data_IF_409602187089
#
_entry.id   IF_409602187089
#
_cell.length_a   1.000
_cell.length_b   1.000
_cell.length_c   1.000
_cell.angle_alpha   90.00
_cell.angle_beta   90.00
_cell.angle_gamma   90.00
#
_symmetry.space_group_name_H-M   'P 1'
#
loop_
_entity.id
_entity.type
_entity.pdbx_description
1 polymer ?
#
# COMPACT_ATOMS: atom_id res chain seq x y z
N UNK A 1 42.05 -87.26 -54.41
CA UNK A 1 41.33 -87.04 -53.11
C UNK A 1 41.14 -85.38 -53.23
N UNK A 2 40.14 -84.55 -53.84
CA UNK A 2 39.71 -84.28 -53.87
C UNK A 2 38.56 -83.60 -52.67
N UNK A 3 38.45 -82.12 -52.58
CA UNK A 3 37.86 -81.62 -52.07
C UNK A 3 37.17 -80.39 -52.69
N UNK A 4 35.81 -80.31 -52.75
CA UNK A 4 35.62 -79.06 -53.46
C UNK A 4 35.18 -78.15 -52.68
N UNK A 5 35.63 -76.77 -53.63
CA UNK A 5 35.55 -75.23 -52.94
C UNK A 5 34.05 -74.92 -52.61
N UNK A 6 33.19 -74.59 -51.94
CA UNK A 6 31.82 -73.47 -51.96
C UNK A 6 32.27 -72.12 -52.18
N UNK A 7 32.30 -71.32 -52.81
CA UNK A 7 32.23 -70.03 -52.98
C UNK A 7 30.71 -69.59 -52.05
N UNK A 8 30.99 -68.63 -51.32
CA UNK A 8 30.01 -67.84 -50.81
C UNK A 8 29.95 -66.68 -51.32
N UNK A 9 28.93 -65.98 -52.28
CA UNK A 9 28.54 -64.94 -52.68
C UNK A 9 27.40 -64.07 -51.35
N UNK A 10 27.92 -63.63 -50.56
CA UNK A 10 26.96 -63.02 -49.98
C UNK A 10 26.97 -61.81 -50.68
N UNK A 11 25.31 -61.34 -50.78
CA UNK A 11 25.11 -60.16 -50.94
C UNK A 11 24.33 -59.20 -50.24
N UNK A 12 25.27 -58.07 -49.84
CA UNK A 12 24.58 -57.04 -48.66
C UNK A 12 23.90 -56.70 -49.10
N UNK A 13 22.84 -56.34 -49.09
CA UNK A 13 21.41 -55.74 -49.53
C UNK A 13 21.48 -54.23 -47.96
N UNK A 14 22.17 -53.10 -48.55
CA UNK A 14 22.06 -52.22 -47.39
C UNK A 14 20.39 -51.38 -47.64
N UNK A 15 20.13 -51.39 -46.38
CA UNK A 15 18.62 -50.66 -46.19
C UNK A 15 19.07 -49.17 -46.07
N UNK A 16 18.98 -48.39 -46.91
CA UNK A 16 19.36 -47.16 -46.48
C UNK A 16 17.77 -46.56 -45.31
N UNK A 17 17.97 -46.67 -44.57
CA UNK A 17 16.95 -46.00 -43.41
C UNK A 17 16.87 -44.25 -43.74
N UNK A 18 15.89 -43.77 -44.25
CA UNK A 18 15.89 -42.45 -44.48
C UNK A 18 15.21 -41.77 -43.36
N UNK A 19 15.80 -41.11 -42.36
CA UNK A 19 15.08 -40.64 -41.20
C UNK A 19 14.75 -39.43 -41.54
N UNK A 20 13.29 -39.05 -41.74
CA UNK A 20 12.41 -37.80 -41.91
C UNK A 20 12.94 -37.15 -40.57
N UNK A 21 13.54 -35.99 -40.63
CA UNK A 21 13.49 -34.89 -39.14
C UNK A 21 12.40 -34.34 -39.63
N UNK A 22 11.33 -34.91 -38.84
CA UNK A 22 10.16 -33.28 -38.44
C UNK A 22 10.53 -32.40 -38.07
N UNK A 23 10.35 -31.39 -39.04
CA UNK A 23 10.86 -29.76 -38.34
C UNK A 23 9.62 -30.10 -37.22
N UNK A 24 9.84 -29.16 -36.23
CA UNK A 24 9.12 -29.00 -35.29
C UNK A 24 7.82 -27.87 -35.56
N UNK A 25 6.77 -27.84 -35.61
CA UNK A 25 5.58 -26.88 -36.44
C UNK A 25 6.20 -25.43 -35.72
N UNK A 26 6.00 -24.54 -36.11
CA UNK A 26 5.96 -23.35 -35.57
C UNK A 26 5.01 -23.16 -34.22
N UNK A 27 5.19 -22.27 -33.37
CA UNK A 27 4.03 -23.01 -32.47
C UNK A 27 2.65 -21.44 -32.52
N UNK A 28 1.77 -21.47 -32.49
CA UNK A 28 1.02 -20.38 -32.88
C UNK A 28 1.33 -19.05 -31.99
N UNK A 29 1.87 -18.44 -32.67
CA UNK A 29 1.93 -16.72 -32.28
C UNK A 29 0.69 -16.43 -30.85
N UNK A 30 1.28 -16.49 -29.71
CA UNK A 30 0.10 -15.76 -28.85
C UNK A 30 -0.48 -14.42 -29.43
N UNK A 31 -1.93 -14.64 -29.57
CA UNK A 31 -2.81 -13.29 -29.81
C UNK A 31 -1.86 -12.15 -28.97
N UNK A 32 -2.09 -11.11 -29.56
CA UNK A 32 -1.75 -10.15 -28.72
C UNK A 32 -2.90 -9.83 -27.53
N UNK A 33 -2.08 -10.07 -26.13
CA UNK A 33 -3.15 -9.74 -25.52
C UNK A 33 -3.92 -8.66 -25.32
N UNK A 34 -5.45 -8.17 -24.85
CA UNK A 34 -6.26 -7.25 -25.51
C UNK A 34 -6.06 -5.75 -24.61
N UNK A 35 -5.71 -4.71 -24.90
CA UNK A 35 -4.98 -3.82 -24.51
C UNK A 35 -6.67 -3.47 -23.18
N UNK A 36 -5.85 -3.42 -21.70
CA UNK A 36 -6.38 -3.21 -20.67
C UNK A 36 -7.39 -1.72 -20.97
N UNK A 37 -8.44 -1.58 -20.47
CA UNK A 37 -9.63 -0.70 -20.15
C UNK A 37 -9.54 -0.01 -18.40
N UNK A 38 -9.84 1.16 -18.46
CA UNK A 38 -10.11 1.85 -17.70
C UNK A 38 -11.04 1.33 -16.42
N UNK A 39 -12.00 1.28 -17.01
CA UNK A 39 -13.58 0.97 -16.22
C UNK A 39 -13.48 -0.89 -15.50
N UNK A 40 -12.77 -2.00 -16.63
CA UNK A 40 -12.51 -3.40 -16.20
C UNK A 40 -11.36 -3.57 -15.18
N UNK A 41 -10.22 -2.65 -16.05
CA UNK A 41 -8.94 -3.14 -15.40
C UNK A 41 -7.77 -2.54 -14.78
N UNK A 42 -8.13 -1.22 -14.76
CA UNK A 42 -7.48 -0.13 -14.36
C UNK A 42 -8.04 0.23 -12.74
N UNK A 43 -8.97 0.34 -12.93
CA UNK A 43 -10.15 0.88 -11.60
C UNK A 43 -10.15 -0.13 -10.55
N UNK A 44 -9.88 -1.16 -10.14
CA UNK A 44 -10.12 -2.08 -9.35
C UNK A 44 -8.72 -1.96 -8.76
N UNK A 45 -7.34 -1.88 -9.28
CA UNK A 45 -6.17 -1.55 -8.87
C UNK A 45 -6.25 -0.04 -7.79
N UNK A 46 -6.67 0.81 -8.93
CA UNK A 46 -6.96 2.18 -8.24
C UNK A 46 -7.58 2.27 -6.90
N UNK A 47 -8.78 1.59 -6.68
CA UNK A 47 -9.92 1.36 -5.99
C UNK A 47 -9.00 0.75 -4.30
N UNK A 48 -8.04 0.05 -4.71
CA UNK A 48 -7.25 -1.17 -3.72
C UNK A 48 -6.14 0.05 -3.63
N UNK A 49 -5.36 0.13 -4.37
CA UNK A 49 -4.18 0.81 -4.20
C UNK A 49 -3.86 2.55 -4.30
N UNK A 50 -4.29 3.18 -4.59
CA UNK A 50 -4.73 4.37 -5.16
C UNK A 50 -5.76 5.55 -4.36
N UNK A 51 -6.63 5.31 -4.31
CA UNK A 51 -7.87 5.96 -4.25
C UNK A 51 -8.18 6.88 -2.61
N UNK A 52 -7.25 5.85 -1.74
CA UNK A 52 -7.12 6.06 -0.28
C UNK A 52 -6.41 7.19 0.06
N UNK A 53 -5.56 7.84 -0.99
CA UNK A 53 -5.13 9.43 -1.41
C UNK A 53 -5.66 10.38 -2.42
N UNK A 54 -5.59 9.29 -3.33
CA UNK A 54 -6.18 9.98 -4.79
C UNK A 54 -7.55 10.18 -4.72
N UNK A 55 -8.38 10.83 -3.92
CA UNK A 55 -9.85 11.02 -4.00
C UNK A 55 -10.13 12.53 -3.68
N UNK A 56 -11.29 13.12 -4.17
CA UNK A 56 -11.89 14.40 -3.43
C UNK A 56 -11.64 14.59 -2.12
N UNK A 57 -11.14 15.78 -1.21
CA UNK A 57 -11.20 16.25 0.16
C UNK A 57 -10.00 15.57 0.85
N UNK A 58 -9.15 14.70 -0.02
CA UNK A 58 -8.03 14.20 0.47
C UNK A 58 -6.34 14.83 -0.03
N UNK A 59 -5.29 14.45 0.34
CA UNK A 59 -3.74 15.07 0.57
C UNK A 59 -3.14 15.06 -0.85
N UNK A 60 -4.14 14.18 -2.04
CA UNK A 60 -3.20 13.85 -3.51
C UNK A 60 -3.64 14.94 -4.12
N UNK A 61 -3.08 15.85 -5.11
CA UNK A 61 -2.87 16.56 -5.43
C UNK A 61 -4.81 16.45 -6.76
N UNK A 62 -4.29 15.19 -7.39
CA UNK A 62 -5.42 15.02 -8.50
C UNK A 62 -6.62 14.14 -7.17
N UNK A 63 -7.71 13.50 -8.09
CA UNK A 63 -8.44 12.63 -7.75
C UNK A 63 -8.24 11.43 -9.09
N UNK A 64 -8.36 10.05 -8.73
CA UNK A 64 -8.32 8.75 -9.60
C UNK A 64 -9.65 8.72 -9.46
N UNK A 65 -11.18 8.85 -8.67
CA UNK A 65 -11.94 8.28 -9.06
C UNK A 65 -12.89 7.95 -10.12
N UNK A 66 -12.59 9.13 -11.06
CA UNK A 66 -13.25 9.10 -12.29
C UNK A 66 -12.63 9.25 -13.27
N UNK A 67 -12.82 8.22 -14.85
CA UNK A 67 -12.24 8.76 -16.02
C UNK A 67 -11.84 9.74 -16.41
N UNK A 68 -12.44 10.70 -16.01
CA UNK A 68 -11.88 12.39 -16.66
C UNK A 68 -11.18 12.98 -15.58
N UNK A 69 -11.28 12.63 -14.64
CA UNK A 69 -9.94 13.34 -13.96
C UNK A 69 -8.92 12.21 -13.40
N UNK A 70 -8.86 11.10 -14.49
CA UNK A 70 -7.82 10.77 -14.38
C UNK A 70 -7.15 10.42 -15.63
N UNK A 71 -7.56 10.28 -16.62
CA UNK A 71 -6.95 10.36 -17.89
C UNK A 71 -6.00 11.50 -18.29
N UNK A 72 -6.34 12.37 -18.14
CA UNK A 72 -5.06 13.87 -17.87
C UNK A 72 -3.63 13.74 -17.50
N UNK A 73 -3.94 12.61 -16.47
CA UNK A 73 -2.59 11.81 -15.65
C UNK A 73 -1.82 10.41 -15.92
N UNK A 74 -2.53 10.16 -16.87
CA UNK A 74 -1.89 9.08 -17.51
C UNK A 74 -0.57 8.94 -17.86
N UNK A 75 -0.02 9.61 -18.32
CA UNK A 75 1.79 9.52 -18.67
C UNK A 75 2.08 9.50 -17.26
N UNK A 76 1.72 10.44 -16.43
CA UNK A 76 2.38 10.67 -15.24
C UNK A 76 2.23 9.43 -14.07
N UNK A 77 0.83 8.86 -14.29
CA UNK A 77 1.00 7.59 -13.52
C UNK A 77 1.40 6.55 -13.91
N UNK A 78 1.90 6.15 -15.28
CA UNK A 78 2.51 5.28 -15.88
C UNK A 78 4.33 5.56 -15.15
N UNK A 79 5.12 6.81 -15.97
CA UNK A 79 5.64 7.19 -14.95
C UNK A 79 6.16 6.64 -13.44
N UNK A 80 4.69 6.88 -12.65
CA UNK A 80 5.01 6.84 -10.98
C UNK A 80 4.93 5.53 -10.55
N UNK A 81 4.39 4.67 -11.79
CA UNK A 81 4.11 3.53 -11.28
C UNK A 81 5.10 2.69 -11.77
N UNK A 82 5.74 2.53 -12.62
CA UNK A 82 6.63 1.97 -13.60
C UNK A 82 8.34 2.07 -12.51
N UNK A 83 8.39 3.61 -12.11
CA UNK A 83 9.29 3.93 -11.37
C UNK A 83 8.94 3.09 -9.50
N UNK A 84 8.30 2.72 -8.94
CA UNK A 84 7.57 2.31 -8.15
C UNK A 84 7.58 3.62 -7.29
N UNK A 85 7.44 4.93 -7.80
CA UNK A 85 7.06 6.07 -6.62
C UNK A 85 6.27 6.26 -5.93
N UNK A 86 4.99 5.79 -6.85
CA UNK A 86 3.46 5.47 -6.14
C UNK A 86 2.90 3.99 -6.43
N UNK A 87 2.27 3.28 -5.48
CA UNK A 87 2.44 4.07 -4.37
C UNK A 87 3.16 4.45 -3.34
N UNK A 88 3.14 5.31 -2.51
CA UNK A 88 4.45 5.78 -1.96
C UNK A 88 4.96 4.60 -0.42
N UNK A 89 5.89 3.31 -1.00
CA UNK A 89 5.98 2.40 -0.39
C UNK A 89 7.44 2.01 -0.73
N UNK A 90 8.26 2.72 0.32
CA UNK A 90 10.29 2.20 0.07
C UNK A 90 10.53 1.26 0.29
N UNK A 91 10.00 -0.18 0.58
CA UNK A 91 10.52 -0.98 1.35
C UNK A 91 11.05 -1.78 0.00
N UNK A 92 12.36 -1.84 0.44
CA UNK A 92 13.33 -3.13 -0.46
C UNK A 92 13.03 -4.45 -0.64
N UNK A 93 12.24 -4.55 -1.51
CA UNK A 93 11.36 -5.88 -1.73
C UNK A 93 12.44 -7.01 -1.52
N UNK A 94 13.40 -7.25 -1.68
CA UNK A 94 14.45 -7.90 -1.63
C UNK A 94 15.24 -8.03 -0.20
N UNK A 95 14.81 -7.49 0.52
CA UNK A 95 15.69 -7.80 2.17
C UNK A 95 14.60 -7.75 3.23
N UNK A 96 14.69 -8.98 3.67
CA UNK A 96 13.84 -8.93 4.92
C UNK A 96 12.76 -9.94 4.54
N UNK A 97 11.77 -10.06 5.68
CA UNK A 97 10.67 -10.82 5.28
C UNK A 97 9.45 -9.53 4.79
N UNK A 98 9.21 -9.73 3.54
CA UNK A 98 8.21 -9.18 3.17
C UNK A 98 6.69 -9.11 2.93
N UNK A 99 6.30 -9.52 4.76
CA UNK A 99 4.86 -10.07 4.88
C UNK A 99 4.38 -8.80 6.05
N UNK A 100 4.32 -7.21 5.08
CA UNK A 100 3.54 -5.97 5.98
C UNK A 100 2.08 -5.96 5.60
N UNK A 101 1.43 -5.92 7.25
CA UNK A 101 0.16 -5.48 7.25
C UNK A 101 0.20 -4.10 6.42
N UNK A 102 -1.25 -4.11 6.30
CA UNK A 102 -1.27 -3.22 5.54
C UNK A 102 -0.42 -2.94 3.92
N UNK A 103 0.01 -3.81 3.12
CA UNK A 103 1.09 -3.57 2.01
C UNK A 103 0.42 -2.87 0.79
N UNK A 104 0.43 -1.94 0.31
CA UNK A 104 0.14 -0.48 -0.39
C UNK A 104 0.72 -1.06 -1.82
N UNK A 105 1.66 -1.48 -1.80
CA UNK A 105 3.00 -2.15 -3.10
C UNK A 105 2.49 -2.19 -4.38
N UNK A 106 2.42 -2.22 -5.93
CA UNK A 106 1.71 -2.79 -6.51
C UNK A 106 2.45 -4.25 -6.99
N UNK A 107 1.65 -5.32 -7.48
CA UNK A 107 2.16 -6.04 -8.23
C UNK A 107 3.03 -5.68 -9.43
N UNK A 108 3.82 -6.79 -10.06
CA UNK A 108 4.20 -6.44 -11.27
C UNK A 108 2.93 -6.49 -12.18
N UNK A 109 2.29 -7.27 -12.31
CA UNK A 109 0.84 -7.67 -12.76
C UNK A 109 0.02 -5.80 -12.66
N UNK A 110 -0.17 -5.56 -11.89
CA UNK A 110 -0.77 -4.36 -11.49
C UNK A 110 0.11 -3.29 -12.52
N UNK A 111 1.06 -2.80 -12.31
CA UNK A 111 1.93 -1.69 -12.87
C UNK A 111 1.77 -2.58 -14.48
N UNK A 112 2.16 -3.76 -15.21
CA UNK A 112 1.87 -4.01 -16.38
C UNK A 112 0.86 -3.51 -17.42
N UNK A 113 -0.76 -3.95 -16.37
CA UNK A 113 -1.58 -3.33 -16.45
C UNK A 113 -1.76 -2.32 -16.44
N UNK A 114 -1.03 -1.12 -15.86
CA UNK A 114 -1.53 0.37 -15.89
C UNK A 114 -0.71 0.69 -17.21
N UNK A 115 0.68 0.29 -17.15
CA UNK A 115 1.31 0.20 -18.56
C UNK A 115 0.88 0.50 -19.62
N UNK A 116 0.64 -0.93 -19.88
CA UNK A 116 -0.06 -0.90 -21.20
C UNK A 116 -1.57 -0.43 -21.71
N UNK A 117 -2.20 -0.30 -20.19
CA UNK A 117 -3.17 1.03 -20.47
C UNK A 117 -3.24 2.02 -20.91
N UNK A 118 -1.84 2.74 -20.31
CA UNK A 118 -1.62 4.09 -20.93
C UNK A 118 -0.93 3.97 -22.27
N UNK A 119 -0.16 2.91 -22.58
CA UNK A 119 0.77 2.83 -24.28
C UNK A 119 -0.71 2.13 -24.86
N UNK A 120 -1.66 1.54 -24.70
CA UNK A 120 -2.59 1.74 -25.72
C UNK A 120 -3.79 2.71 -25.79
N UNK A 121 -3.36 4.04 -24.96
CA UNK A 121 -4.16 5.29 -25.21
C UNK A 121 -4.99 5.88 -24.69
N UNK A 122 -4.66 4.60 -23.31
CA UNK A 122 -5.53 4.62 -21.90
C UNK A 122 -6.95 4.62 -22.57
N UNK A 123 -8.04 3.68 -23.06
CA UNK A 123 -9.51 3.67 -23.51
C UNK A 123 -10.14 3.79 -22.11
N UNK A 124 -10.90 4.36 -22.11
CA UNK A 124 -11.91 4.11 -21.27
C UNK A 124 -12.63 2.71 -20.71
N UNK A 125 -13.33 1.84 -21.76
CA UNK A 125 -13.92 0.77 -21.60
C UNK A 125 -15.29 0.82 -22.02
N UNK A 126 -15.73 0.09 -21.61
CA UNK A 126 -17.64 -0.40 -21.10
C UNK A 126 -18.10 0.14 -19.55
N UNK A 127 -18.55 1.08 -19.71
CA UNK A 127 -19.44 1.28 -18.60
C UNK A 127 -20.54 0.33 -17.99
N UNK A 128 -20.52 -1.19 -18.47
CA UNK A 128 -20.66 -2.34 -17.85
C UNK A 128 -19.92 -2.85 -16.56
N UNK A 129 -18.82 -2.73 -16.96
CA UNK A 129 -17.78 -3.20 -16.29
C UNK A 129 -16.87 -2.14 -15.29
N UNK A 130 -17.50 -1.24 -15.48
CA UNK A 130 -16.98 -0.44 -14.01
C UNK A 130 -17.44 -1.13 -12.56
N UNK A 131 -16.77 -1.21 -11.66
CA UNK A 131 -16.88 -1.68 -10.46
C UNK A 131 -17.91 -0.75 -10.21
N UNK A 132 -18.60 -1.02 -8.58
CA UNK A 132 -18.63 -0.49 -7.85
C UNK A 132 -18.13 0.23 -7.24
N UNK A 133 -18.41 1.97 -6.76
CA UNK A 133 -17.65 2.96 -6.01
C UNK A 133 -16.91 2.45 -4.52
N UNK A 134 -15.58 2.42 -4.61
CA UNK A 134 -15.67 2.41 -3.06
C UNK A 134 -15.68 3.12 -2.21
N UNK A 135 -16.50 2.74 -1.01
CA UNK A 135 -17.08 3.00 0.30
C UNK A 135 -15.61 3.21 1.39
N UNK A 136 -15.29 4.50 1.18
CA UNK A 136 -14.24 4.50 2.48
C UNK A 136 -14.65 5.18 3.78
N UNK A 137 -13.97 4.47 4.67
CA UNK A 137 -14.50 4.90 6.19
C UNK A 137 -14.56 6.45 6.06
N UNK A 138 -15.62 6.56 6.77
CA UNK A 138 -15.68 8.25 7.41
C UNK A 138 -14.44 8.36 8.56
N UNK A 139 -13.81 9.51 7.89
CA UNK A 139 -12.66 10.00 8.87
C UNK A 139 -13.10 10.91 10.28
N UNK A 140 -14.45 11.44 10.49
CA UNK A 140 -15.16 12.23 10.73
C UNK A 140 -15.56 11.30 12.22
N UNK A 141 -15.86 9.93 12.09
CA UNK A 141 -16.02 8.81 12.98
C UNK A 141 -14.74 7.69 13.25
N UNK A 142 -14.75 7.53 14.61
CA UNK A 142 -14.37 6.46 15.09
C UNK A 142 -14.20 5.40 14.33
N UNK A 143 -13.39 4.49 13.60
CA UNK A 143 -13.31 3.71 12.69
C UNK A 143 -13.20 2.10 13.42
N UNK A 144 -13.26 2.07 14.33
CA UNK A 144 -13.32 1.05 15.44
C UNK A 144 -14.84 0.91 15.98
N UNK A 145 -15.81 1.77 15.96
CA UNK A 145 -16.48 1.58 16.75
C UNK A 145 -17.65 0.10 16.42
N UNK A 146 -17.54 -0.54 15.07
CA UNK A 146 -18.34 -1.92 15.13
C UNK A 146 -17.59 -2.66 16.30
N UNK A 147 -15.70 -2.54 15.92
CA UNK A 147 -15.15 -3.64 17.19
C UNK A 147 -15.16 -3.23 18.45
N UNK A 148 -15.73 -2.24 18.43
CA UNK A 148 -15.39 -1.97 20.46
C UNK A 148 -16.76 -1.51 20.61
N UNK A 149 -18.13 -1.45 19.80
CA UNK A 149 -19.37 -1.59 20.75
C UNK A 149 -19.47 0.09 20.43
N UNK A 150 -18.69 1.25 20.48
CA UNK A 150 -19.32 2.48 20.47
C UNK A 150 -18.06 3.41 20.68
N UNK A 151 -18.19 4.86 20.82
CA UNK A 151 -17.71 5.54 20.47
C UNK A 151 -15.77 5.11 21.57
N UNK A 152 -15.12 5.81 20.90
CA UNK A 152 -13.67 6.04 21.69
C UNK A 152 -13.81 6.38 23.58
N UNK A 153 -13.45 5.85 24.12
CA UNK A 153 -13.35 6.31 25.57
C UNK A 153 -12.68 7.02 25.95
N UNK A 154 -11.63 7.85 25.38
CA UNK A 154 -10.69 8.96 25.36
C UNK A 154 -10.47 9.74 23.76
N UNK A 155 -11.08 10.95 24.02
CA UNK A 155 -10.54 12.13 23.14
C UNK A 155 -9.42 13.11 23.34
N UNK A 156 -8.36 12.76 22.73
CA UNK A 156 -7.46 14.00 23.14
C UNK A 156 -7.32 14.53 21.56
N UNK A 157 -7.29 16.13 21.64
CA UNK A 157 -7.19 16.91 20.95
C UNK A 157 -5.99 17.98 20.99
N UNK A 158 -5.23 18.21 19.55
CA UNK A 158 -4.15 19.23 19.82
C UNK A 158 -4.82 20.02 19.84
N UNK A 159 -4.26 21.36 20.58
CA UNK A 159 -4.65 23.13 20.36
C UNK A 159 -4.72 23.13 18.44
N UNK A 160 -5.31 23.73 18.51
CA UNK A 160 -5.55 24.83 16.62
C UNK A 160 -4.43 25.13 16.36
N UNK A 161 -4.47 25.35 15.07
CA UNK A 161 -3.00 25.79 14.55
C UNK A 161 -3.40 26.04 13.29
N UNK A 162 -2.88 27.56 13.13
CA UNK A 162 -3.14 28.14 11.45
C UNK A 162 -2.08 28.18 10.74
N UNK A 163 -1.87 27.41 10.12
CA UNK A 163 -0.83 27.39 8.61
C UNK A 163 -0.43 28.82 7.95
N UNK A 164 0.74 29.72 8.24
CA UNK A 164 0.83 30.37 7.10
C UNK A 164 0.87 29.99 5.84
N UNK A 165 0.37 30.93 4.96
CA UNK A 165 0.34 30.61 3.23
C UNK A 165 1.73 30.63 3.19
N UNK A 166 2.28 31.35 3.25
CA UNK A 166 3.81 31.62 2.59
C UNK A 166 4.86 31.09 3.86
N UNK A 167 4.77 30.07 4.32
CA UNK A 167 5.76 29.49 5.39
C UNK A 167 6.03 28.71 4.94
N UNK A 168 7.50 28.09 5.62
CA UNK A 168 8.16 27.18 4.83
C UNK A 168 7.38 25.76 6.10
N UNK A 169 7.88 24.78 5.46
CA UNK A 169 7.50 23.51 6.42
C UNK A 169 7.75 23.99 8.21
N UNK A 170 6.78 23.44 8.84
CA UNK A 170 6.66 23.43 9.92
C UNK A 170 6.51 22.51 11.32
N UNK A 171 6.87 22.41 12.23
CA UNK A 171 6.64 21.34 13.36
C UNK A 171 5.58 22.03 14.50
N UNK A 172 4.45 21.44 14.42
CA UNK A 172 3.92 21.78 15.16
C UNK A 172 3.73 21.02 17.00
N UNK A 173 4.32 21.30 17.81
CA UNK A 173 4.39 20.26 19.09
C UNK A 173 3.94 20.64 20.36
N UNK A 174 2.17 20.95 20.32
CA UNK A 174 1.75 21.37 21.52
C UNK A 174 1.78 19.66 22.62
N UNK A 175 1.67 19.95 23.64
CA UNK A 175 1.94 19.17 24.88
C UNK A 175 0.00 19.10 25.68
N UNK A 176 -0.86 18.21 25.39
CA UNK A 176 -2.25 18.04 25.82
C UNK A 176 -1.74 17.69 26.81
N UNK A 177 -2.46 17.62 28.35
CA UNK A 177 -3.20 16.61 28.85
C UNK A 177 -4.14 15.49 28.64
N UNK A 178 -3.81 14.59 29.35
CA UNK A 178 -4.67 13.23 29.07
C UNK A 178 -6.30 13.88 29.91
N UNK A 179 -6.14 14.06 30.78
CA UNK A 179 -7.02 14.26 31.93
C UNK A 179 -7.33 13.03 32.97
N UNK A 180 -6.58 11.78 32.26
CA UNK A 180 -6.86 10.59 33.21
C UNK A 180 -6.34 10.81 35.06
N UNK A 181 -7.43 10.36 35.64
CA UNK A 181 -6.87 10.10 36.78
C UNK A 181 -6.97 8.77 37.20
N UNK A 182 -7.21 8.11 36.61
CA UNK A 182 -6.39 6.76 36.64
C UNK A 182 -6.22 6.10 36.03
N UNK A 183 -4.71 4.81 36.16
CA UNK A 183 -4.58 4.28 34.58
C UNK A 183 -5.13 3.55 33.74
N UNK A 184 -4.91 3.67 32.32
CA UNK A 184 -5.55 2.54 31.80
C UNK A 184 -4.96 2.11 30.72
N UNK A 185 -5.07 1.05 30.17
CA UNK A 185 -4.50 0.12 29.45
C UNK A 185 -5.27 0.57 27.74
N UNK A 186 -4.29 1.24 27.24
CA UNK A 186 -5.31 1.26 25.76
C UNK A 186 -4.79 0.33 25.16
N UNK A 187 -5.79 -0.18 24.21
CA UNK A 187 -6.32 -1.40 23.18
C UNK A 187 -6.60 -1.58 21.51
N UNK A 188 -6.97 0.08 21.59
CA UNK A 188 -6.99 0.67 20.15
C UNK A 188 -6.32 2.20 20.23
N UNK A 189 -6.01 2.61 18.95
CA UNK A 189 -5.41 4.13 18.98
C UNK A 189 -6.06 4.30 17.24
N UNK A 190 -6.50 5.53 17.14
CA UNK A 190 -6.63 6.58 16.16
C UNK A 190 -6.41 7.87 16.40
N UNK A 191 -5.36 8.04 15.33
CA UNK A 191 -5.19 9.76 15.08
C UNK A 191 -5.47 10.05 13.80
N UNK A 192 -6.00 11.13 13.55
CA UNK A 192 -6.43 11.79 12.71
C UNK A 192 -6.20 13.43 12.38
N UNK A 193 -6.43 14.14 11.45
CA UNK A 193 -6.41 15.77 11.51
C UNK A 193 -8.41 15.87 11.56
N UNK A 194 -8.56 16.47 12.24
CA UNK A 194 -10.01 16.62 12.46
C UNK A 194 -10.75 17.51 11.47
N UNK A 195 -10.17 18.15 10.61
CA UNK A 195 -10.68 18.71 9.39
C UNK A 195 -10.04 19.01 7.96
N UNK A 196 -11.16 18.78 7.10
CA UNK A 196 -10.83 18.77 6.01
C UNK A 196 -9.22 19.32 5.48
N UNK A 197 -9.14 20.52 5.92
CA UNK A 197 -8.56 21.69 5.53
C UNK A 197 -7.22 21.10 6.40
N UNK A 198 -7.30 20.75 7.39
CA UNK A 198 -6.30 19.99 8.15
C UNK A 198 -5.94 18.85 7.24
N UNK A 199 -6.71 18.08 6.82
CA UNK A 199 -6.18 16.65 6.19
C UNK A 199 -5.07 16.76 4.68
N UNK A 200 -5.86 18.72 3.86
CA UNK A 200 -4.67 18.84 3.11
C UNK A 200 -3.60 18.99 3.35
N UNK A 201 -3.11 19.27 4.74
CA UNK A 201 -1.73 19.92 5.09
C UNK A 201 -0.87 19.11 5.46
N UNK A 202 -1.77 18.34 6.64
CA UNK A 202 -1.18 17.70 7.18
C UNK A 202 -0.31 16.45 6.65
N UNK A 203 1.11 16.05 6.71
CA UNK A 203 1.83 15.43 6.13
C UNK A 203 1.89 14.14 7.12
N UNK A 204 2.14 14.20 8.35
CA UNK A 204 2.12 13.34 9.30
C UNK A 204 1.86 13.67 10.66
N UNK A 205 1.55 13.03 11.89
CA UNK A 205 1.34 13.60 12.93
C UNK A 205 2.14 12.14 14.06
N UNK A 206 3.17 12.93 14.88
CA UNK A 206 3.58 11.63 15.84
C UNK A 206 2.92 12.23 17.14
N UNK A 207 1.49 11.04 17.78
CA UNK A 207 1.70 11.50 19.06
C UNK A 207 2.49 10.58 20.47
N UNK A 208 2.96 11.08 21.30
CA UNK A 208 3.97 10.93 22.34
C UNK A 208 3.57 10.97 23.53
N UNK A 209 3.69 9.56 24.26
CA UNK A 209 3.10 9.54 25.72
C UNK A 209 4.20 10.73 26.60
N UNK A 210 3.68 11.31 27.40
CA UNK A 210 4.57 11.96 28.42
C UNK A 210 4.30 11.66 30.24
N UNK A 211 4.70 10.92 30.65
CA UNK A 211 4.41 10.36 31.83
C UNK A 211 5.67 10.10 32.63
N UNK A 212 5.18 9.21 34.37
CA UNK A 212 6.31 9.15 34.97
C UNK A 212 6.36 8.21 34.53
N UNK A 213 7.81 7.74 34.44
CA UNK A 213 8.38 6.14 33.57
C UNK A 213 9.02 5.91 35.18
N UNK A 214 8.82 4.41 35.68
CA UNK A 214 9.45 4.08 37.14
C UNK A 214 9.70 2.63 35.96
N UNK A 215 9.92 2.12 35.07
CA UNK A 215 10.53 1.14 34.63
C UNK A 215 12.23 0.98 34.15
N UNK A 216 13.05 0.23 35.25
CA UNK A 216 14.17 0.78 34.44
C UNK A 216 14.66 0.78 33.25
N UNK A 217 13.60 -0.62 32.51
CA UNK A 217 13.96 -1.03 31.53
C UNK A 217 13.33 0.21 30.46
N UNK A 218 12.30 0.72 30.85
CA UNK A 218 11.25 1.75 29.70
C UNK A 218 12.68 2.91 30.28
N UNK A 219 13.13 3.29 30.86
CA UNK A 219 13.99 3.90 30.93
C UNK A 219 15.73 4.30 30.49
N UNK A 220 16.00 2.76 30.14
CA UNK A 220 16.92 2.76 29.13
C UNK A 220 16.45 2.58 27.34
N UNK A 221 15.30 2.49 27.25
CA UNK A 221 14.76 2.65 26.47
C UNK A 221 14.25 4.05 25.73
N UNK A 222 14.08 4.71 27.10
CA UNK A 222 13.31 6.34 26.55
C UNK A 222 14.93 6.91 26.10
N UNK A 223 16.16 6.64 26.03
CA UNK A 223 17.17 7.36 25.15
C UNK A 223 17.02 6.97 23.62
N UNK A 224 15.93 6.15 23.60
CA UNK A 224 16.19 5.83 22.06
C UNK A 224 14.93 6.34 21.26
N UNK A 225 14.75 6.77 19.74
CA UNK A 225 13.81 7.52 18.95
C UNK A 225 12.64 6.75 19.00
N UNK A 226 12.02 5.81 19.58
CA UNK A 226 10.87 5.01 20.01
C UNK A 226 9.97 5.40 21.08
N UNK A 227 10.97 5.84 22.46
CA UNK A 227 10.64 5.67 24.03
C UNK A 227 9.27 7.02 23.64
N UNK A 228 7.85 7.07 24.54
CA UNK A 228 7.11 7.06 24.62
C UNK A 228 6.17 7.44 23.49
N UNK A 229 6.36 6.86 22.24
CA UNK A 229 5.41 7.04 21.02
C UNK A 229 4.72 6.05 21.45
N UNK A 230 3.01 6.86 21.81
CA UNK A 230 1.88 6.29 21.13
C UNK A 230 1.89 5.67 20.57
N UNK A 231 1.65 6.75 19.07
CA UNK A 231 0.79 5.98 17.58
C UNK A 231 1.77 7.18 16.77
N UNK A 232 1.93 6.85 15.70
CA UNK A 232 2.00 7.97 14.12
C UNK A 232 0.70 7.73 13.33
N UNK A 233 0.26 9.06 12.96
CA UNK A 233 -0.32 8.94 11.98
C UNK A 233 0.29 9.92 10.54
N UNK A 234 0.17 8.62 9.63
CA UNK A 234 0.29 9.47 7.82
C UNK A 234 -0.22 9.16 7.32
N UNK A 235 -0.46 9.88 5.74
CA UNK A 235 -1.58 9.70 4.80
C UNK A 235 -2.08 8.27 4.65
N UNK A 236 -3.29 7.90 4.50
CA UNK A 236 -3.63 6.51 4.67
C UNK A 236 -3.62 5.46 6.42
N UNK A 237 -3.12 6.23 6.98
CA UNK A 237 -3.11 5.17 8.25
C UNK A 237 -4.34 5.81 8.83
N UNK A 238 -4.96 4.93 8.98
CA UNK A 238 -6.10 4.98 9.98
C UNK A 238 -6.43 4.56 11.31
N UNK A 239 -5.61 3.73 12.14
CA UNK A 239 -5.45 3.36 13.72
C UNK A 239 -4.85 2.39 13.83
N UNK A 240 -4.44 1.56 14.68
CA UNK A 240 -4.08 0.43 15.71
C UNK A 240 -5.19 0.09 16.45
N UNK A 241 -5.14 -1.29 16.39
CA UNK A 241 -5.38 -3.01 17.34
C UNK A 241 -4.36 -2.91 17.95
N UNK A 242 -4.45 -3.05 19.21
CA UNK A 242 -3.18 -3.89 19.79
C UNK A 242 -3.58 -5.37 19.87
N UNK A 243 -2.35 -6.31 20.29
CA UNK A 243 -2.69 -7.72 19.92
C UNK A 243 -3.41 -8.03 21.42
N UNK A 244 -3.85 -9.52 21.04
CA UNK A 244 -4.76 -10.00 22.04
C UNK A 244 -3.89 -10.08 23.50
N UNK A 245 -4.72 -9.50 24.60
CA UNK A 245 -3.61 -9.18 26.08
C UNK A 245 -2.52 -8.69 25.75
N UNK A 246 -2.49 -7.69 24.90
CA UNK A 246 -1.35 -6.43 25.33
C UNK A 246 -1.94 -4.81 25.17
N UNK A 247 -1.46 -4.09 25.46
CA UNK A 247 -1.81 -2.68 25.34
C UNK A 247 -0.60 -1.85 25.83
N UNK A 248 -1.04 -0.45 25.53
CA UNK A 248 -0.06 0.74 25.99
C UNK A 248 -0.58 1.42 27.36
N UNK A 249 0.19 1.45 28.10
CA UNK A 249 -0.09 1.66 29.48
C UNK A 249 -0.04 3.26 29.69
N UNK A 250 -1.23 4.25 29.76
CA UNK A 250 -1.46 5.46 30.04
C UNK A 250 -1.83 5.21 31.43
N UNK A 251 -0.77 6.31 31.81
CA UNK A 251 -0.95 6.65 33.46
C UNK A 251 -1.73 7.94 33.56
N UNK A 252 -2.05 7.59 34.96
CA UNK A 252 -2.92 8.97 35.57
C UNK A 252 -2.43 10.16 35.40
N UNK A 253 -2.55 11.62 35.05
CA UNK A 253 -1.68 12.60 34.98
C UNK A 253 -0.85 12.87 33.81
N UNK A 254 -0.91 12.08 32.96
CA UNK A 254 -0.28 11.80 31.53
C UNK A 254 -0.71 12.94 30.74
N UNK A 255 0.23 13.32 29.69
CA UNK A 255 0.05 14.34 28.47
C UNK A 255 0.58 13.61 27.58
N UNK A 256 0.46 14.23 25.95
CA UNK A 256 0.08 13.93 25.14
C UNK A 256 0.96 14.53 24.50
N UNK A 257 2.27 14.91 24.04
CA UNK A 257 3.05 15.12 22.98
C UNK A 257 2.97 15.17 21.48
N UNK A 258 2.26 16.31 21.13
CA UNK A 258 2.07 16.08 19.62
C UNK A 258 3.56 16.34 18.82
N UNK A 259 3.43 15.84 17.50
CA UNK A 259 4.63 16.40 16.36
C UNK A 259 4.21 16.32 15.22
N UNK A 260 3.45 17.73 15.37
CA UNK A 260 2.53 17.66 13.65
C UNK A 260 3.00 18.45 12.48
N UNK A 261 3.40 17.55 11.23
CA UNK A 261 3.88 18.22 10.34
C UNK A 261 3.34 18.44 9.14
#
# INVERSE_FOLDING_TARGET
MDRPRVSWRTLLHGVVAVSAMALPAPAPAAEPAATPTFTKDVVPIFQDKCQACHRPGYIAPMSLVTYEETRPWARSIKTRVATRQMPPWHIDRNVGIQKFKNDRSLSEQDIDTIVRWVDGGAPRGEMKDLPPAKVFADDSVWNFAEIFGGPPDLGIKSTPYTMPALAQDHWWKPEVPTGLTEDRWIRAIEIRPSTVPGRRITHHALARLQQEETDPLALGAAADVGAGLLMEWAVGKQGEIMRPNSGKLMKAGSSVVWDIH
#
